data_IF_681592455456
#
_entry.id   IF_681592455456
#
_cell.length_a   1.000
_cell.length_b   1.000
_cell.length_c   1.000
_cell.angle_alpha   90.00
_cell.angle_beta   90.00
_cell.angle_gamma   90.00
#
_symmetry.space_group_name_H-M   'P 1'
#
loop_
_entity.id
_entity.type
_entity.pdbx_description
1 polymer ?
#
# COMPACT_ATOMS: atom_id res chain seq x y z
N UNK A 1 -41.80 42.44 40.12
CA UNK A 1 -40.38 42.23 38.81
C UNK A 1 -39.44 41.31 38.73
N UNK A 2 -40.25 39.95 38.09
CA UNK A 2 -39.25 38.85 38.26
C UNK A 2 -40.22 37.86 36.93
N UNK A 3 -39.61 38.38 35.52
CA UNK A 3 -40.21 37.57 34.15
C UNK A 3 -39.24 36.10 34.56
N UNK A 4 -40.01 34.85 34.38
CA UNK A 4 -39.87 33.59 34.42
C UNK A 4 -39.39 33.77 32.45
N UNK A 5 -38.57 33.40 32.10
CA UNK A 5 -38.52 32.45 30.85
C UNK A 5 -39.17 31.66 30.77
N UNK A 6 -39.83 31.13 30.35
CA UNK A 6 -40.91 29.43 29.85
C UNK A 6 -39.69 28.88 28.59
N UNK A 7 -39.35 28.36 28.26
CA UNK A 7 -39.12 27.84 26.81
C UNK A 7 -40.45 27.05 26.57
N UNK A 8 -40.54 27.34 25.61
CA UNK A 8 -41.41 26.83 24.28
C UNK A 8 -40.57 26.18 22.58
N UNK A 9 -40.33 25.70 22.57
CA UNK A 9 -39.26 25.42 21.37
C UNK A 9 -39.86 24.50 20.40
N UNK A 10 -41.59 24.36 20.16
CA UNK A 10 -41.83 23.39 19.74
C UNK A 10 -42.56 23.98 18.08
N UNK A 11 -41.92 24.73 17.54
CA UNK A 11 -42.35 25.14 16.56
C UNK A 11 -42.14 24.72 14.92
N UNK A 12 -42.73 23.57 14.09
CA UNK A 12 -42.62 23.43 13.32
C UNK A 12 -43.73 24.15 12.40
N UNK A 13 -43.08 24.50 11.47
CA UNK A 13 -43.13 25.21 10.41
C UNK A 13 -43.87 24.21 9.09
N UNK A 14 -44.83 23.81 8.55
CA UNK A 14 -44.86 22.96 7.29
C UNK A 14 -45.23 23.75 6.16
N UNK A 15 -44.55 23.93 5.32
CA UNK A 15 -45.07 24.48 3.69
C UNK A 15 -45.30 23.00 2.37
N UNK A 16 -46.31 23.07 2.00
CA UNK A 16 -46.26 22.13 1.10
C UNK A 16 -45.13 22.29 -0.09
N UNK A 17 -44.51 20.85 -1.10
CA UNK A 17 -43.56 20.98 -1.69
C UNK A 17 -43.75 21.27 -3.18
N UNK A 18 -43.15 22.15 -3.79
CA UNK A 18 -43.15 22.22 -5.63
C UNK A 18 -41.62 21.31 -5.49
N UNK A 19 -42.04 19.56 -6.20
CA UNK A 19 -40.96 18.35 -6.66
C UNK A 19 -39.96 18.53 -5.78
N UNK A 20 -40.76 16.76 -5.46
CA UNK A 20 -39.61 15.68 -5.40
C UNK A 20 -37.95 15.83 -4.59
N UNK A 21 -38.01 15.02 -3.73
CA UNK A 21 -36.75 14.62 -2.64
C UNK A 21 -36.90 14.55 -1.21
N UNK A 22 -36.78 13.83 -0.12
CA UNK A 22 -37.06 13.96 1.38
C UNK A 22 -35.81 14.04 1.29
N UNK A 23 -35.22 14.99 2.03
CA UNK A 23 -33.94 15.06 2.69
C UNK A 23 -33.89 15.95 3.83
N UNK A 24 -33.47 14.99 5.17
CA UNK A 24 -34.03 15.74 6.19
C UNK A 24 -32.38 16.08 6.46
N UNK A 25 -31.69 17.23 6.23
CA UNK A 25 -30.58 17.47 6.51
C UNK A 25 -31.21 18.77 7.73
N UNK A 26 -30.37 18.64 8.79
CA UNK A 26 -29.97 19.55 10.17
C UNK A 26 -29.29 20.52 9.89
N UNK A 27 -30.30 21.95 10.52
CA UNK A 27 -29.47 23.29 10.33
C UNK A 27 -27.92 23.07 10.57
N UNK A 28 -27.50 22.87 11.14
CA UNK A 28 -25.74 22.83 10.85
C UNK A 28 -25.21 22.92 9.34
N UNK A 29 -25.70 22.51 8.56
CA UNK A 29 -24.95 21.99 6.89
C UNK A 29 -25.30 23.37 6.47
N UNK A 30 -25.83 24.43 6.62
CA UNK A 30 -26.49 25.59 6.11
C UNK A 30 -25.58 26.56 6.14
N UNK A 31 -24.92 26.47 7.33
CA UNK A 31 -23.91 27.78 7.86
C UNK A 31 -22.58 27.84 7.21
N UNK A 32 -21.88 26.80 6.48
CA UNK A 32 -20.57 26.94 5.81
C UNK A 32 -20.62 26.19 4.60
N UNK A 33 -20.12 27.66 3.39
CA UNK A 33 -20.31 27.81 2.26
C UNK A 33 -20.09 26.73 1.38
N UNK A 34 -21.21 26.04 0.48
CA UNK A 34 -20.55 25.27 -0.07
C UNK A 34 -20.67 26.35 -1.58
N UNK A 35 -19.81 26.70 -2.23
CA UNK A 35 -19.30 27.54 -3.54
C UNK A 35 -19.52 26.47 -4.36
N UNK A 36 -20.31 26.05 -5.38
CA UNK A 36 -20.65 25.66 -6.00
C UNK A 36 -19.55 25.79 -7.32
N UNK A 37 -18.09 24.55 -7.16
CA UNK A 37 -17.50 24.82 -8.46
C UNK A 37 -18.51 24.32 -9.90
N UNK A 38 -18.63 24.99 -10.30
CA UNK A 38 -18.59 24.69 -12.12
C UNK A 38 -17.66 23.81 -12.08
N UNK A 39 -18.38 22.50 -12.50
CA UNK A 39 -17.46 21.77 -13.54
C UNK A 39 -17.40 21.92 -14.70
N UNK A 40 -16.03 22.02 -15.88
CA UNK A 40 -15.69 22.15 -16.63
C UNK A 40 -17.17 20.99 -18.18
N UNK A 41 -18.08 21.61 -18.53
CA UNK A 41 -18.95 21.12 -19.93
C UNK A 41 -18.07 20.83 -20.76
N UNK A 42 -17.39 19.56 -20.82
CA UNK A 42 -17.03 18.57 -21.79
C UNK A 42 -18.55 17.55 -22.22
N UNK A 43 -19.55 18.64 -22.72
CA UNK A 43 -20.36 17.71 -23.28
C UNK A 43 -20.67 18.25 -24.76
N UNK A 44 -20.21 16.98 -25.62
CA UNK A 44 -20.12 17.49 -26.73
C UNK A 44 -21.73 16.44 -27.36
N UNK A 45 -23.02 17.39 -27.41
CA UNK A 45 -24.18 16.61 -27.74
C UNK A 45 -24.07 16.43 -29.45
N UNK A 46 -23.83 14.87 -29.77
CA UNK A 46 -24.16 14.62 -30.62
C UNK A 46 -25.52 14.53 -31.78
N UNK A 47 -26.02 15.70 -32.09
CA UNK A 47 -27.35 15.97 -33.01
C UNK A 47 -26.73 15.17 -34.01
N UNK A 48 -27.34 14.12 -34.22
CA UNK A 48 -27.74 13.21 -36.28
C UNK A 48 -29.19 14.04 -36.42
N UNK A 49 -29.21 15.00 -37.18
CA UNK A 49 -30.48 14.87 -38.24
C UNK A 49 -30.17 15.87 -38.94
N UNK A 50 -30.09 16.28 -40.08
CA UNK A 50 -30.46 16.30 -41.62
C UNK A 50 -30.61 17.91 -41.94
N UNK A 51 -29.91 18.32 -42.75
CA UNK A 51 -30.69 18.71 -44.19
C UNK A 51 -29.78 20.29 -44.43
N UNK A 52 -29.27 19.56 -46.07
CA UNK A 52 -28.86 20.07 -46.94
C UNK A 52 -28.15 21.97 -47.03
N UNK A 53 -27.14 21.84 -48.40
CA UNK A 53 -27.20 22.99 -49.49
C UNK A 53 -26.28 24.12 -48.90
N UNK A 54 -25.05 24.26 -49.27
CA UNK A 54 -24.16 24.48 -50.85
C UNK A 54 -22.68 24.54 -49.81
N UNK A 55 -21.88 23.74 -51.14
CA UNK A 55 -21.21 24.23 -51.95
C UNK A 55 -20.21 25.56 -51.99
N UNK A 56 -18.77 25.30 -51.55
CA UNK A 56 -17.86 25.90 -52.14
C UNK A 56 -16.39 25.09 -52.07
N UNK A 57 -15.90 25.34 -53.51
CA UNK A 57 -14.13 25.07 -53.80
C UNK A 57 -13.01 25.88 -53.64
N UNK A 58 -12.40 25.86 -53.00
CA UNK A 58 -11.02 26.47 -52.77
C UNK A 58 -9.55 25.70 -52.79
N UNK A 59 -9.12 24.55 -53.40
CA UNK A 59 -7.60 25.08 -54.07
C UNK A 59 -6.43 25.56 -52.75
N UNK A 60 -6.13 24.86 -52.69
CA UNK A 60 -4.59 24.55 -52.59
C UNK A 60 -3.16 26.08 -52.06
N UNK A 61 -2.55 24.97 -50.96
CA UNK A 61 -1.15 25.84 -51.06
C UNK A 61 -0.27 25.16 -50.65
N UNK A 62 0.85 24.51 -51.08
CA UNK A 62 1.74 23.85 -50.83
C UNK A 62 3.15 25.13 -49.94
N UNK A 63 3.97 24.70 -49.42
CA UNK A 63 5.20 25.02 -49.11
C UNK A 63 4.95 25.66 -47.17
N UNK A 64 6.43 25.09 -46.71
CA UNK A 64 7.98 24.92 -47.27
C UNK A 64 8.00 24.01 -46.06
N UNK A 65 9.16 23.19 -46.32
CA UNK A 65 10.07 22.48 -45.16
C UNK A 65 11.41 23.26 -44.98
N UNK A 66 11.61 23.85 -43.53
CA UNK A 66 12.70 24.15 -43.18
C UNK A 66 13.36 23.53 -42.32
N UNK A 67 14.41 23.25 -42.36
CA UNK A 67 15.67 21.93 -41.53
C UNK A 67 16.90 22.85 -41.15
N UNK A 68 16.79 23.15 -39.91
CA UNK A 68 17.75 23.86 -39.46
C UNK A 68 18.98 22.62 -38.53
N UNK A 69 19.98 23.21 -38.53
CA UNK A 69 21.06 22.40 -38.41
C UNK A 69 22.02 21.99 -37.36
N UNK A 70 22.10 20.90 -37.00
CA UNK A 70 22.38 19.98 -35.70
C UNK A 70 24.38 20.05 -35.69
N UNK A 71 24.75 20.98 -35.56
CA UNK A 71 26.12 21.05 -35.46
C UNK A 71 26.88 21.35 -33.79
N UNK A 72 25.75 20.98 -33.02
CA UNK A 72 26.44 21.19 -31.46
C UNK A 72 26.65 19.66 -30.48
N UNK A 73 26.09 18.43 -31.44
CA UNK A 73 25.98 17.53 -30.94
C UNK A 73 27.14 15.95 -31.41
N UNK A 74 28.04 16.39 -31.78
CA UNK A 74 29.43 15.87 -32.04
C UNK A 74 30.28 16.16 -31.42
N UNK A 75 30.93 17.11 -30.73
CA UNK A 75 31.61 17.31 -30.05
C UNK A 75 31.31 16.77 -28.22
N UNK A 76 29.94 16.03 -27.85
CA UNK A 76 29.91 15.76 -26.43
C UNK A 76 30.37 14.53 -26.71
N UNK A 77 30.16 13.99 -27.80
CA UNK A 77 30.08 11.98 -28.61
C UNK A 77 31.53 12.17 -28.49
N UNK A 78 32.50 13.13 -28.49
CA UNK A 78 34.24 12.47 -29.06
C UNK A 78 34.48 12.89 -27.45
N UNK A 79 34.00 13.75 -26.77
CA UNK A 79 34.48 13.59 -25.17
C UNK A 79 34.48 12.62 -24.45
N UNK A 80 32.95 12.20 -24.80
CA UNK A 80 32.58 10.89 -23.75
C UNK A 80 33.24 9.54 -23.87
N UNK A 81 33.91 9.78 -25.54
CA UNK A 81 35.21 8.86 -25.89
C UNK A 81 36.36 8.65 -25.25
N UNK A 82 36.62 9.87 -25.16
CA UNK A 82 38.04 9.92 -24.61
C UNK A 82 38.27 9.78 -22.95
N UNK A 83 36.93 10.27 -22.40
CA UNK A 83 36.73 9.86 -20.76
C UNK A 83 36.87 8.01 -20.63
N UNK A 84 35.75 7.95 -21.68
CA UNK A 84 35.77 6.17 -21.35
C UNK A 84 37.17 5.35 -21.90
N UNK A 85 37.86 6.08 -22.58
CA UNK A 85 39.64 5.17 -23.06
C UNK A 85 40.51 5.27 -21.80
N UNK A 86 40.69 6.93 -20.86
CA UNK A 86 41.43 7.13 -19.48
C UNK A 86 40.72 6.47 -18.36
N UNK A 87 39.13 5.72 -18.33
CA UNK A 87 39.03 4.77 -17.00
C UNK A 87 39.34 3.33 -17.74
N UNK A 88 39.24 2.71 -18.83
CA UNK A 88 40.19 1.89 -19.03
C UNK A 88 41.29 1.82 -18.81
N UNK A 89 41.89 2.99 -18.96
CA UNK A 89 43.82 2.67 -19.02
C UNK A 89 43.72 2.53 -17.00
N UNK A 90 42.92 3.38 -16.49
CA UNK A 90 43.02 3.20 -14.81
C UNK A 90 42.96 1.80 -14.58
N UNK A 91 42.06 1.14 -15.08
CA UNK A 91 41.44 -0.48 -14.36
C UNK A 91 42.32 -1.30 -14.58
N UNK A 92 42.58 -0.98 -16.06
CA UNK A 92 43.95 -2.24 -16.38
C UNK A 92 45.39 -2.33 -15.82
N UNK A 93 45.63 -0.87 -14.87
CA UNK A 93 46.76 -0.89 -14.12
C UNK A 93 46.77 -1.18 -12.81
N UNK A 94 45.58 -1.52 -12.47
CA UNK A 94 44.97 -2.09 -10.87
C UNK A 94 45.51 -3.84 -10.80
N UNK A 95 45.55 -4.48 -12.07
CA UNK A 95 44.97 -5.90 -11.80
C UNK A 95 46.36 -6.85 -11.33
N UNK A 96 47.46 -6.17 -11.08
CA UNK A 96 49.01 -6.76 -10.99
C UNK A 96 49.67 -6.62 -10.25
N UNK A 97 48.81 -5.95 -8.83
CA UNK A 97 49.74 -6.58 -7.45
C UNK A 97 48.78 -6.75 -6.05
N UNK A 98 48.81 -7.93 -6.00
CA UNK A 98 49.94 -8.81 -5.13
C UNK A 98 49.70 -10.05 -5.12
N UNK A 99 50.35 -10.87 -4.64
CA UNK A 99 50.34 -12.32 -5.06
C UNK A 99 51.69 -12.65 -4.16
N UNK A 100 51.82 -13.61 -3.46
CA UNK A 100 52.46 -13.99 -1.78
C UNK A 100 52.66 -13.46 -0.53
N UNK A 101 52.05 -14.42 0.49
CA UNK A 101 53.12 -14.85 0.61
C UNK A 101 52.35 -15.71 2.00
N UNK A 102 52.70 -16.97 1.97
CA UNK A 102 52.31 -18.88 2.97
C UNK A 102 52.12 -18.16 4.31
N UNK A 103 51.63 -19.63 5.07
CA UNK A 103 51.94 -20.48 6.09
C UNK A 103 51.00 -21.44 6.33
N UNK A 104 51.15 -22.91 6.10
CA UNK A 104 50.68 -23.69 6.55
C UNK A 104 52.03 -24.97 7.70
N UNK A 105 51.65 -25.74 8.45
CA UNK A 105 50.45 -25.97 9.17
C UNK A 105 51.20 -26.59 10.48
N UNK A 106 50.31 -26.99 11.39
CA UNK A 106 50.70 -27.98 12.83
C UNK A 106 49.47 -28.77 13.18
N UNK A 107 49.60 -29.68 13.24
CA UNK A 107 48.84 -31.14 13.37
C UNK A 107 49.40 -31.38 14.71
N UNK A 108 48.73 -31.91 15.82
CA UNK A 108 48.87 -32.92 16.83
C UNK A 108 47.68 -33.43 16.93
N UNK A 109 46.83 -34.69 17.81
CA UNK A 109 45.38 -35.13 17.86
C UNK A 109 45.02 -35.40 19.28
N UNK A 110 44.16 -35.14 19.66
CA UNK A 110 43.62 -35.14 20.93
C UNK A 110 42.07 -36.04 20.99
N UNK A 111 41.87 -36.94 20.52
CA UNK A 111 40.60 -37.59 20.94
C UNK A 111 39.72 -37.91 22.40
N UNK A 112 39.11 -37.39 21.89
CA UNK A 112 38.13 -37.49 23.67
C UNK A 112 36.57 -37.24 22.73
N UNK A 113 36.08 -38.87 22.95
CA UNK A 113 34.61 -38.86 23.00
C UNK A 113 33.64 -38.27 24.01
N UNK A 114 32.77 -37.67 23.89
CA UNK A 114 31.93 -37.51 24.68
C UNK A 114 30.59 -37.29 24.27
N UNK A 115 29.56 -37.80 24.89
CA UNK A 115 28.44 -38.76 24.71
C UNK A 115 27.16 -37.89 23.70
N UNK A 116 26.54 -38.39 23.38
CA UNK A 116 25.33 -38.59 22.63
C UNK A 116 24.14 -38.27 23.68
N UNK A 117 23.80 -37.10 23.90
CA UNK A 117 22.51 -36.40 24.71
C UNK A 117 21.75 -35.71 23.72
N UNK A 118 20.93 -36.76 23.12
CA UNK A 118 19.62 -36.79 22.59
C UNK A 118 18.49 -35.77 23.63
N UNK A 119 18.26 -34.76 23.78
CA UNK A 119 17.54 -33.78 24.24
C UNK A 119 16.35 -33.35 23.56
N UNK A 120 15.85 -34.19 22.78
CA UNK A 120 14.37 -32.97 22.05
C UNK A 120 14.17 -32.10 23.43
N UNK A 121 14.11 -31.00 22.83
CA UNK A 121 13.45 -29.82 24.33
C UNK A 121 11.96 -30.07 24.25
N UNK A 122 11.73 -30.31 24.98
CA UNK A 122 10.57 -30.49 25.58
C UNK A 122 9.12 -29.52 24.69
N UNK A 123 8.76 -30.30 23.79
CA UNK A 123 7.47 -29.18 22.70
C UNK A 123 6.85 -29.38 24.00
N UNK A 124 5.66 -28.20 24.67
CA UNK A 124 4.97 -27.90 25.31
C UNK A 124 5.10 -26.72 26.35
N UNK A 125 5.30 -25.58 25.97
CA UNK A 125 4.91 -24.28 26.26
C UNK A 125 3.65 -23.77 25.43
N UNK A 126 2.51 -23.70 25.80
CA UNK A 126 1.57 -23.11 25.05
C UNK A 126 2.46 -21.49 24.68
N UNK A 127 1.73 -20.96 23.04
CA UNK A 127 2.71 -19.52 23.05
C UNK A 127 1.92 -18.54 23.73
N UNK A 128 2.67 -17.58 23.96
CA UNK A 128 1.99 -16.89 25.12
C UNK A 128 0.54 -15.73 24.56
N UNK A 129 -0.38 -15.45 25.14
CA UNK A 129 -1.12 -15.38 24.23
C UNK A 129 -1.00 -13.81 23.41
N UNK A 130 -0.13 -12.88 23.86
CA UNK A 130 0.34 -12.04 22.66
C UNK A 130 1.12 -12.65 21.74
N UNK A 131 1.62 -13.53 21.53
CA UNK A 131 2.55 -14.08 20.28
C UNK A 131 1.51 -14.07 19.03
N UNK A 132 2.08 -13.77 18.08
CA UNK A 132 1.38 -14.10 16.77
C UNK A 132 0.68 -14.97 16.12
N UNK A 133 -0.76 -15.22 16.09
CA UNK A 133 -1.44 -16.46 15.48
C UNK A 133 -0.37 -16.35 14.15
N UNK A 134 -0.27 -17.90 14.12
CA UNK A 134 0.85 -18.05 12.96
C UNK A 134 0.35 -17.77 11.47
N UNK A 135 -1.07 -18.17 11.53
CA UNK A 135 -1.71 -18.04 10.39
C UNK A 135 -2.57 -16.87 10.19
N UNK A 136 -2.25 -16.08 11.03
CA UNK A 136 -3.37 -14.60 10.15
C UNK A 136 -2.40 -13.66 9.53
N UNK A 137 -2.96 -12.78 9.14
CA UNK A 137 -2.45 -11.74 8.17
C UNK A 137 -1.63 -10.46 8.78
N UNK A 138 -0.61 -10.12 8.54
CA UNK A 138 -0.41 -8.58 9.10
C UNK A 138 -0.67 -7.89 8.21
N UNK A 139 -1.20 -6.73 9.02
CA UNK A 139 -2.14 -5.37 8.05
C UNK A 139 -0.35 -4.45 8.84
N UNK A 140 -0.14 -3.53 7.43
CA UNK A 140 1.29 -2.76 7.91
C UNK A 140 -0.09 -1.33 7.18
N UNK A 141 0.10 -0.16 8.00
CA UNK A 141 0.18 1.40 7.13
C UNK A 141 0.89 2.11 8.00
N UNK A 142 1.44 3.66 7.19
CA UNK A 142 2.34 4.63 7.42
C UNK A 142 2.01 6.07 6.59
N UNK A 143 2.63 7.26 7.31
CA UNK A 143 2.64 8.03 6.49
C UNK A 143 3.62 9.03 6.98
N UNK A 144 4.38 9.84 6.28
CA UNK A 144 5.25 11.03 6.70
C UNK A 144 4.80 11.58 7.31
N UNK A 145 5.37 12.02 8.77
CA UNK A 145 5.46 13.08 10.00
C UNK A 145 5.83 14.79 9.32
N UNK A 146 7.12 14.36 8.16
CA UNK A 146 7.49 15.40 8.12
C UNK A 146 9.23 14.99 6.81
N UNK A 147 9.58 15.82 6.28
CA UNK A 147 10.61 15.83 5.14
C UNK A 147 12.13 14.50 6.05
N UNK A 148 12.16 13.83 7.29
CA UNK A 148 12.57 12.79 7.39
C UNK A 148 11.92 11.77 8.60
N UNK A 149 10.70 12.60 8.98
CA UNK A 149 10.43 11.76 10.19
C UNK A 149 8.89 10.94 9.49
N UNK A 150 8.72 9.63 10.01
CA UNK A 150 7.61 9.09 9.43
C UNK A 150 7.05 8.68 10.60
N UNK A 151 5.56 7.32 10.59
CA UNK A 151 5.22 6.90 11.26
C UNK A 151 4.85 5.78 10.93
N UNK A 152 4.80 4.05 11.40
CA UNK A 152 4.01 3.15 10.84
C UNK A 152 3.11 2.66 12.13
N UNK A 153 2.32 2.00 11.65
CA UNK A 153 1.34 1.04 12.42
C UNK A 153 1.35 -0.24 11.71
N UNK A 154 1.34 -0.97 12.42
CA UNK A 154 1.47 -2.87 11.91
C UNK A 154 -0.16 -3.26 12.94
N UNK A 155 -0.82 -4.22 12.50
CA UNK A 155 -1.90 -4.77 12.68
C UNK A 155 -1.55 -6.15 12.66
N UNK A 156 -1.95 -7.25 13.99
CA UNK A 156 -1.80 -8.47 13.91
C UNK A 156 -2.71 -9.32 15.24
N UNK A 157 -2.73 -10.58 14.79
CA UNK A 157 -4.36 -11.20 15.21
C UNK A 157 -3.12 -11.86 16.75
N UNK A 158 -3.59 -11.96 18.01
CA UNK A 158 -2.48 -12.99 18.65
C UNK A 158 -3.78 -14.19 18.99
N UNK A 159 -2.83 -14.70 20.25
CA UNK A 159 -3.46 -16.31 20.08
C UNK A 159 -4.86 -16.20 20.79
N UNK A 160 -5.04 -15.69 21.39
CA UNK A 160 -6.66 -14.80 21.99
C UNK A 160 -7.89 -14.58 21.12
N UNK A 161 -7.06 -13.99 20.22
CA UNK A 161 -8.21 -13.74 18.63
C UNK A 161 -8.25 -12.21 18.40
N UNK A 162 -7.87 -11.93 19.58
CA UNK A 162 -7.76 -10.12 19.31
C UNK A 162 -6.94 -9.58 19.10
N UNK A 163 -7.18 -8.62 17.76
CA UNK A 163 -6.58 -7.61 16.89
C UNK A 163 -5.14 -6.81 17.75
N UNK A 164 -3.88 -6.46 17.51
CA UNK A 164 -3.04 -5.73 18.87
C UNK A 164 -2.84 -4.79 17.35
N UNK A 165 -2.46 -3.38 17.82
CA UNK A 165 -2.36 -2.70 16.86
C UNK A 165 -0.87 -1.99 17.72
N UNK A 166 0.08 -2.13 16.67
CA UNK A 166 2.06 -1.56 17.14
C UNK A 166 1.79 -0.34 16.56
N UNK A 167 2.83 0.70 17.14
CA UNK A 167 3.56 2.03 16.44
C UNK A 167 4.39 1.75 16.27
N UNK A 168 5.24 2.19 15.49
CA UNK A 168 7.04 2.61 15.94
C UNK A 168 6.80 4.39 14.85
N UNK A 169 7.61 5.24 15.58
CA UNK A 169 7.79 6.49 15.22
C UNK A 169 9.18 6.34 14.47
N UNK A 170 9.97 6.90 13.62
CA UNK A 170 11.10 7.13 13.48
C UNK A 170 12.29 7.94 14.19
N UNK A 171 11.81 8.84 15.13
CA UNK A 171 12.41 9.98 15.78
C UNK A 171 12.61 8.91 17.40
N UNK A 172 12.02 7.68 17.57
CA UNK A 172 12.19 6.93 18.78
C UNK A 172 13.00 5.44 18.56
N UNK A 173 12.66 5.16 17.36
CA UNK A 173 13.56 3.96 16.51
C UNK A 173 12.88 2.76 17.32
N UNK A 174 12.21 2.82 17.71
CA UNK A 174 11.86 1.55 18.64
C UNK A 174 9.91 1.61 18.49
N UNK A 175 9.52 0.03 18.18
CA UNK A 175 8.17 -0.52 18.20
C UNK A 175 7.67 -0.61 19.49
N UNK A 176 6.61 0.03 19.71
CA UNK A 176 5.49 -0.61 21.09
C UNK A 176 4.37 -0.83 20.26
N UNK A 177 3.57 -1.41 22.09
CA UNK A 177 2.28 -1.56 21.70
C UNK A 177 1.23 -0.38 21.63
N UNK A 178 0.65 0.25 20.88
CA UNK A 178 -0.69 1.55 20.55
C UNK A 178 -1.89 0.80 21.65
N UNK A 179 -2.54 -0.10 21.09
CA UNK A 179 -3.83 -0.74 21.84
C UNK A 179 -4.09 -2.75 21.36
N UNK A 180 -4.59 -2.74 22.47
CA UNK A 180 -5.29 -4.02 22.23
C UNK A 180 -7.02 -3.71 21.86
N UNK A 181 -6.92 -4.11 20.41
CA UNK A 181 -8.76 -4.10 19.50
C UNK A 181 -9.35 -4.91 20.45
N UNK A 182 -10.21 -5.10 21.26
CA UNK A 182 -11.24 -6.10 21.81
C UNK A 182 -12.26 -6.39 21.45
N UNK A 183 -13.04 -7.22 21.22
CA UNK A 183 -14.40 -7.09 20.49
C UNK A 183 -14.77 -7.00 19.15
N UNK A 184 -13.46 -7.33 18.14
CA UNK A 184 -13.82 -6.96 16.93
C UNK A 184 -14.33 -8.19 16.33
N UNK A 185 -14.62 -9.15 16.88
CA UNK A 185 -15.16 -10.59 16.38
C UNK A 185 -14.38 -11.32 15.01
N UNK A 186 -13.39 -11.00 14.80
CA UNK A 186 -12.59 -11.45 13.97
C UNK A 186 -12.05 -12.59 14.19
N UNK A 187 -12.20 -13.32 13.17
CA UNK A 187 -12.37 -15.24 13.23
C UNK A 187 -10.41 -15.41 13.69
N UNK A 188 -10.49 -16.39 14.37
CA UNK A 188 -9.33 -16.95 14.68
C UNK A 188 -8.50 -17.43 13.23
N UNK A 189 -7.25 -16.72 12.87
CA UNK A 189 -6.54 -16.59 11.60
C UNK A 189 -6.97 -16.28 10.13
N UNK A 190 -7.64 -14.94 10.54
CA UNK A 190 -7.95 -14.23 9.80
C UNK A 190 -6.94 -13.09 9.06
N UNK A 191 -7.08 -12.92 7.35
CA UNK A 191 -6.62 -12.19 7.15
C UNK A 191 -7.03 -10.43 7.39
N UNK A 192 -5.72 -9.58 7.27
CA UNK A 192 -5.47 -8.54 7.79
C UNK A 192 -4.73 -7.51 6.70
N UNK A 193 -5.25 -6.42 6.39
CA UNK A 193 -5.44 -5.59 5.76
C UNK A 193 -5.50 -4.17 6.52
N UNK A 194 -4.66 -3.48 6.16
CA UNK A 194 -4.61 -1.77 6.86
C UNK A 194 -4.30 -1.01 5.68
N UNK A 195 -4.93 0.05 5.82
CA UNK A 195 -4.45 1.33 5.23
C UNK A 195 -5.04 2.51 6.50
N UNK A 196 -4.44 3.86 5.54
CA UNK A 196 -4.38 5.27 6.50
C UNK A 196 -4.98 6.06 5.38
N UNK A 197 -5.52 7.13 6.13
CA UNK A 197 -5.73 8.53 5.45
C UNK A 197 -5.90 9.58 6.79
N UNK A 198 -5.36 11.19 6.41
CA UNK A 198 -5.70 11.99 6.90
C UNK A 198 -7.13 12.75 7.01
N UNK A 199 -7.83 12.78 7.89
CA UNK A 199 -9.51 13.28 7.94
C UNK A 199 -9.23 14.38 6.97
N UNK A 200 -9.05 15.84 7.37
CA UNK A 200 -8.79 17.11 6.80
C UNK A 200 -8.25 16.90 5.40
N UNK A 201 -7.67 16.19 5.40
CA UNK A 201 -6.72 16.37 3.86
C UNK A 201 -7.48 15.63 2.63
N UNK A 202 -8.17 14.00 3.79
CA UNK A 202 -9.33 13.15 2.12
C UNK A 202 -10.57 13.95 2.11
N UNK A 203 -10.93 14.66 3.25
CA UNK A 203 -12.52 15.46 3.01
C UNK A 203 -11.92 16.29 2.35
N UNK A 204 -10.74 17.11 1.99
CA UNK A 204 -10.72 18.61 1.15
C UNK A 204 -11.56 19.62 2.34
N UNK A 205 -11.07 19.29 3.80
CA UNK A 205 -11.62 20.07 5.05
C UNK A 205 -10.63 20.75 5.29
N UNK A 206 -10.74 22.12 5.80
CA UNK A 206 -9.47 23.26 6.70
C UNK A 206 -8.56 22.15 7.79
N UNK A 207 -7.76 22.26 7.90
CA UNK A 207 -7.19 21.96 8.78
C UNK A 207 -6.72 22.69 10.40
N UNK A 208 -7.05 22.24 11.21
CA UNK A 208 -6.98 22.86 12.40
C UNK A 208 -6.07 22.21 13.57
N UNK A 209 -5.62 22.74 14.56
CA UNK A 209 -5.21 21.73 15.78
C UNK A 209 -6.01 20.94 16.49
N UNK A 210 -7.71 20.98 16.10
CA UNK A 210 -8.61 20.42 16.81
C UNK A 210 -8.95 19.39 15.95
N UNK A 211 -8.72 19.01 14.63
CA UNK A 211 -9.52 18.30 13.52
C UNK A 211 -8.68 17.48 12.59
N UNK A 212 -7.16 17.63 12.82
CA UNK A 212 -6.14 17.05 12.63
C UNK A 212 -6.16 15.45 12.92
N UNK A 213 -6.48 14.75 12.31
CA UNK A 213 -6.64 13.32 12.77
C UNK A 213 -5.77 12.50 11.15
N UNK A 214 -4.87 11.54 11.97
CA UNK A 214 -4.83 10.17 10.90
C UNK A 214 -5.29 9.24 11.32
N UNK A 215 -6.20 8.71 10.38
CA UNK A 215 -7.31 7.53 10.49
C UNK A 215 -6.72 6.20 10.06
N UNK A 216 -6.11 5.21 10.42
CA UNK A 216 -6.11 3.63 10.42
C UNK A 216 -7.47 2.84 10.34
N UNK A 217 -7.43 2.22 9.00
CA UNK A 217 -8.52 1.25 8.45
C UNK A 217 -8.13 0.00 9.06
N UNK A 218 -8.81 -0.94 9.30
CA UNK A 218 -8.22 -2.28 9.79
C UNK A 218 -9.43 -3.34 8.90
N UNK A 219 -8.90 -4.25 7.81
CA UNK A 219 -10.51 -4.68 7.55
C UNK A 219 -9.73 -6.52 7.60
N UNK A 220 -10.93 -7.05 7.94
CA UNK A 220 -10.22 -8.73 8.37
C UNK A 220 -11.80 -9.22 8.22
N UNK A 221 -11.81 -10.77 8.42
CA UNK A 221 -12.96 -11.08 8.56
C UNK A 221 -13.44 -11.74 9.65
N UNK A 222 -14.89 -11.96 9.80
CA UNK A 222 -15.55 -12.57 11.01
C UNK A 222 -15.93 -14.14 10.79
N UNK A 223 -16.14 -14.67 11.89
CA UNK A 223 -16.59 -16.26 11.90
C UNK A 223 -17.52 -16.77 10.79
N UNK A 224 -18.43 -15.60 10.00
CA UNK A 224 -19.20 -15.82 8.86
C UNK A 224 -18.54 -15.24 8.07
N UNK A 225 -17.03 -15.36 7.68
CA UNK A 225 -16.41 -14.68 6.63
C UNK A 225 -17.47 -13.33 6.09
N UNK A 226 -17.28 -12.86 6.62
CA UNK A 226 -18.23 -11.17 6.59
C UNK A 226 -16.84 -9.61 6.55
N UNK A 227 -16.57 -9.63 5.26
CA UNK A 227 -15.93 -8.38 5.26
C UNK A 227 -16.60 -7.42 6.80
N UNK A 228 -15.01 -6.93 7.42
CA UNK A 228 -15.36 -6.05 8.87
C UNK A 228 -14.60 -5.35 8.44
N UNK A 229 -14.92 -3.83 9.22
CA UNK A 229 -13.66 -2.63 9.01
C UNK A 229 -13.68 -2.25 10.28
N UNK A 230 -12.21 -2.08 11.04
CA UNK A 230 -12.49 -1.43 12.68
C UNK A 230 -11.16 -0.37 12.12
N UNK A 231 -11.97 0.80 12.89
CA UNK A 231 -10.82 2.20 12.40
C UNK A 231 -9.93 2.48 13.65
N UNK A 232 -8.99 3.23 13.62
CA UNK A 232 -8.21 3.58 14.71
C UNK A 232 -8.08 5.43 14.36
N UNK A 233 -8.60 6.30 15.07
CA UNK A 233 -8.27 7.38 14.74
C UNK A 233 -7.07 8.18 15.75
N UNK A 234 -6.09 8.88 15.38
CA UNK A 234 -5.18 9.76 16.13
C UNK A 234 -4.67 10.87 15.70
N UNK A 235 -4.96 11.93 16.90
CA UNK A 235 -4.97 13.22 16.60
C UNK A 235 -3.51 13.69 16.22
N UNK A 236 -3.01 14.56 15.58
CA UNK A 236 -1.57 14.75 15.42
C UNK A 236 -1.72 16.14 15.94
N UNK A 237 -1.66 15.89 17.34
CA UNK A 237 -0.66 17.03 18.01
C UNK A 237 0.21 16.75 18.85
N UNK A 238 1.37 18.05 19.65
CA UNK A 238 2.11 17.63 20.15
C UNK A 238 1.86 18.11 21.51
N UNK A 239 0.71 17.75 21.62
CA UNK A 239 0.03 18.02 23.13
C UNK A 239 0.21 16.83 23.91
N UNK A 240 0.27 16.42 24.97
CA UNK A 240 -0.11 15.12 25.89
C UNK A 240 -1.67 15.17 26.07
N UNK A 241 -2.31 15.85 25.52
CA UNK A 241 -3.91 15.83 25.14
C UNK A 241 -4.62 15.24 23.92
N UNK A 242 -3.54 14.76 23.21
CA UNK A 242 -3.68 14.19 21.97
C UNK A 242 -5.12 12.60 22.35
N UNK A 243 -6.03 13.20 21.52
CA UNK A 243 -7.08 12.21 21.43
C UNK A 243 -6.84 10.94 20.34
N UNK A 244 -7.56 9.85 21.28
CA UNK A 244 -7.64 8.83 20.08
C UNK A 244 -9.32 8.69 20.00
N UNK A 245 -9.21 7.82 19.19
CA UNK A 245 -10.79 7.51 18.61
C UNK A 245 -11.15 6.16 18.07
N UNK A 246 -11.56 5.32 18.34
CA UNK A 246 -12.08 4.08 17.64
C UNK A 246 -13.23 3.37 17.75
N UNK A 247 -13.43 2.49 17.09
CA UNK A 247 -14.57 1.38 16.48
C UNK A 247 -14.63 0.64 15.41
N UNK A 248 -15.95 -0.06 15.13
CA UNK A 248 -16.57 -0.53 13.80
C UNK A 248 -16.47 0.72 13.05
N UNK A 249 -16.02 0.46 11.97
CA UNK A 249 -16.20 0.90 10.87
C UNK A 249 -17.94 0.55 9.83
N UNK A 250 -18.40 1.17 8.93
CA UNK A 250 -19.21 1.09 8.74
C UNK A 250 -19.37 -0.12 7.45
N UNK A 251 -18.52 -0.53 6.84
CA UNK A 251 -18.36 -1.75 6.05
C UNK A 251 -18.61 -2.87 7.15
N UNK A 252 -18.64 -2.74 8.21
CA UNK A 252 -19.14 -4.30 8.69
C UNK A 252 -20.58 -4.53 8.85
N UNK A 253 -21.42 -3.64 8.85
CA UNK A 253 -22.71 -3.10 8.78
C UNK A 253 -23.25 -4.02 7.03
N UNK A 254 -22.31 -4.03 6.39
CA UNK A 254 -22.67 -4.20 4.95
C UNK A 254 -23.38 -6.10 4.87
N UNK A 255 -22.58 -6.82 5.65
CA UNK A 255 -22.66 -7.98 5.43
C UNK A 255 -21.83 -9.07 4.59
N UNK A 256 -20.67 -8.06 3.70
CA UNK A 256 -20.48 -8.72 2.67
C UNK A 256 -19.42 -10.36 2.51
N UNK A 257 -20.06 -10.85 2.07
CA UNK A 257 -19.50 -12.21 2.05
C UNK A 257 -17.85 -12.16 1.17
N UNK A 258 -16.98 -12.85 1.80
CA UNK A 258 -15.56 -12.85 0.95
C UNK A 258 -15.50 -14.50 1.03
N UNK A 259 -14.84 -15.54 0.19
CA UNK A 259 -14.13 -16.64 0.33
C UNK A 259 -13.40 -16.71 1.60
N UNK A 260 -13.61 -17.77 2.26
CA UNK A 260 -13.32 -18.05 4.13
C UNK A 260 -11.75 -18.03 4.26
N UNK A 261 -11.37 -18.39 3.05
CA UNK A 261 -9.54 -18.47 2.98
C UNK A 261 -9.12 -17.10 1.75
N UNK A 262 -9.79 -16.34 1.34
CA UNK A 262 -9.56 -15.11 0.59
C UNK A 262 -8.09 -14.78 1.37
N UNK A 263 -7.43 -13.61 0.82
CA UNK A 263 -6.67 -12.73 1.42
C UNK A 263 -7.12 -11.17 1.30
N UNK A 264 -6.77 -10.26 1.87
CA UNK A 264 -7.41 -8.45 1.52
C UNK A 264 -5.85 -8.19 0.89
N UNK A 265 -6.38 -7.17 0.35
CA UNK A 265 -5.27 -6.14 0.54
C UNK A 265 -5.76 -4.93 0.08
N UNK A 266 -5.52 -3.70 0.92
CA UNK A 266 -6.08 -2.56 1.15
C UNK A 266 -4.99 -0.87 0.52
N UNK A 267 -5.36 0.02 -0.45
CA UNK A 267 -4.98 1.01 -0.60
C UNK A 267 -5.95 2.07 -0.48
N UNK A 268 -5.82 3.01 0.57
CA UNK A 268 -7.08 3.64 0.56
C UNK A 268 -7.18 4.46 -0.45
N UNK A 269 -8.56 4.30 -1.03
CA UNK A 269 -9.70 4.16 -0.44
C UNK A 269 -10.63 2.95 -0.61
N UNK A 270 -9.51 2.21 -1.43
CA UNK A 270 -9.53 1.04 -2.01
C UNK A 270 -9.48 -0.41 -1.11
N UNK A 271 -10.46 -1.59 -1.58
CA UNK A 271 -9.89 -3.09 -0.45
C UNK A 271 -10.42 -3.79 -1.14
N UNK A 272 -9.50 -5.19 -1.56
CA UNK A 272 -10.07 -5.97 -2.80
C UNK A 272 -9.52 -7.38 -1.84
N UNK A 273 -10.24 -8.13 -2.17
CA UNK A 273 -10.78 -9.17 -1.93
C UNK A 273 -11.21 -10.86 -2.91
N UNK A 274 -11.27 -11.88 -2.51
CA UNK A 274 -11.89 -13.10 -3.35
C UNK A 274 -12.80 -12.93 -3.04
N UNK A 275 -14.19 -13.79 -3.89
CA UNK A 275 -15.26 -14.35 -3.84
C UNK A 275 -15.37 -15.68 -3.92
N UNK A 276 -16.29 -16.47 -3.04
CA UNK A 276 -16.58 -17.49 -3.26
C UNK A 276 -16.60 -18.60 -4.83
N UNK A 277 -16.25 -17.47 -5.91
CA UNK A 277 -16.59 -17.84 -7.05
C UNK A 277 -15.18 -17.55 -7.96
N UNK A 278 -14.04 -16.99 -7.49
CA UNK A 278 -12.41 -16.25 -7.75
C UNK A 278 -12.46 -15.66 -7.82
N UNK A 279 -13.52 -14.70 -7.91
CA UNK A 279 -13.40 -13.43 -8.60
C UNK A 279 -12.97 -12.42 -7.75
N UNK A 280 -12.20 -11.41 -8.26
CA UNK A 280 -11.78 -10.27 -7.37
C UNK A 280 -13.29 -9.46 -7.04
N UNK A 281 -13.30 -8.92 -5.63
CA UNK A 281 -14.10 -8.63 -5.65
C UNK A 281 -13.57 -6.96 -5.28
N UNK A 282 -13.73 -5.47 -5.31
CA UNK A 282 -13.73 -4.66 -4.80
C UNK A 282 -14.72 -3.69 -3.72
N UNK A 283 -14.13 -3.08 -2.27
CA UNK A 283 -15.01 -2.60 -1.65
C UNK A 283 -14.41 -0.75 -1.76
N UNK A 284 -15.14 -0.20 -2.32
CA UNK A 284 -14.56 1.28 -2.53
C UNK A 284 -14.96 2.12 -1.54
N UNK A 285 -14.70 3.67 -0.91
CA UNK A 285 -15.18 4.01 0.43
C UNK A 285 -15.15 5.24 -1.04
N UNK A 286 -17.14 6.28 -1.14
CA UNK A 286 -16.71 6.73 -1.61
C UNK A 286 -17.97 7.93 -1.37
N UNK A 287 -18.63 9.20 -1.77
CA UNK A 287 -19.54 9.75 -0.88
C UNK A 287 -20.09 8.81 0.60
N UNK A 288 -18.94 9.01 1.25
CA UNK A 288 -18.81 8.35 2.91
C UNK A 288 -19.37 7.64 3.30
N UNK A 289 -19.33 6.53 2.05
CA UNK A 289 -20.08 5.05 2.50
C UNK A 289 -19.41 4.26 1.80
N UNK A 290 -19.29 2.92 1.82
CA UNK A 290 -18.73 1.64 1.19
C UNK A 290 -20.08 1.14 0.11
N UNK A 291 -19.15 1.20 -1.47
CA UNK A 291 -19.94 0.21 -2.25
C UNK A 291 -19.19 -1.00 -2.91
N UNK A 292 -19.68 -2.08 -2.69
CA UNK A 292 -19.06 -3.20 -3.78
C UNK A 292 -19.48 -3.47 -5.15
N UNK A 293 -18.18 -3.94 -5.76
CA UNK A 293 -18.66 -4.04 -7.81
C UNK A 293 -17.50 -5.85 -7.24
N UNK A 294 -17.78 -6.21 -8.49
CA UNK A 294 -17.01 -7.11 -9.06
C UNK A 294 -15.76 -5.94 -9.95
N UNK A 295 -14.21 -6.63 -9.64
CA UNK A 295 -13.47 -5.96 -10.74
C UNK A 295 -13.39 -6.17 -12.20
N UNK A 296 -13.86 -7.69 -12.39
CA UNK A 296 -13.86 -8.19 -13.79
C UNK A 296 -12.62 -9.06 -13.98
N UNK A 297 -11.68 -9.22 -12.74
CA UNK A 297 -10.64 -10.32 -12.82
C UNK A 297 -11.07 -11.25 -12.05
N UNK A 298 -10.64 -12.79 -12.04
CA UNK A 298 -10.30 -14.01 -11.77
C UNK A 298 -8.86 -14.13 -11.34
N UNK A 299 -8.77 -14.27 -10.06
CA UNK A 299 -7.35 -15.49 -9.31
C UNK A 299 -7.56 -16.51 -9.08
N UNK A 300 -6.59 -16.78 -8.45
CA UNK A 300 -6.16 -18.17 -8.13
C UNK A 300 -6.94 -18.76 -6.61
N UNK A 301 -7.61 -19.38 -6.46
CA UNK A 301 -8.20 -19.49 -5.08
C UNK A 301 -6.99 -19.37 -4.22
N UNK A 302 -6.97 -18.17 -3.13
CA UNK A 302 -6.23 -18.08 -2.02
C UNK A 302 -5.28 -17.27 -2.86
N UNK A 303 -5.41 -16.72 -3.88
CA UNK A 303 -4.21 -15.42 -4.27
C UNK A 303 -3.97 -14.45 -3.11
N UNK A 304 -2.62 -14.47 -3.15
CA UNK A 304 -2.08 -13.44 -2.47
C UNK A 304 -2.30 -11.64 -3.62
N UNK A 305 -3.13 -10.81 -2.68
CA UNK A 305 -3.02 -9.49 -3.33
C UNK A 305 -2.11 -8.55 -2.81
N UNK A 306 -1.64 -7.09 -3.83
CA UNK A 306 -1.13 -6.54 -3.19
C UNK A 306 -1.99 -5.26 -4.17
N UNK A 307 -2.34 -4.07 -3.26
CA UNK A 307 -2.88 -2.96 -3.84
C UNK A 307 -1.72 -1.62 -3.95
N UNK A 308 -1.38 -0.99 -5.10
CA UNK A 308 -0.39 0.21 -5.11
C UNK A 308 -0.72 1.37 -5.84
N UNK A 309 -0.12 2.44 -5.06
CA UNK A 309 -0.55 3.45 -6.68
C UNK A 309 0.69 3.42 -8.07
N UNK A 310 0.40 3.55 -8.78
CA UNK A 310 1.21 3.32 -9.84
C UNK A 310 1.85 5.12 -9.99
N UNK A 311 1.31 6.09 -9.91
CA UNK A 311 1.33 7.59 -9.61
C UNK A 311 0.91 8.01 -8.64
N UNK A 312 1.62 9.69 -7.72
CA UNK A 312 1.35 10.52 -7.13
C UNK A 312 -0.01 10.82 -7.44
N UNK A 313 -0.68 11.65 -8.63
CA UNK A 313 -1.72 11.76 -8.60
C UNK A 313 -2.58 11.25 -8.59
N UNK A 314 -2.58 9.45 -9.86
CA UNK A 314 -3.58 9.34 -9.94
C UNK A 314 -4.26 8.13 -8.86
N UNK A 315 -3.14 7.86 -8.12
CA UNK A 315 -3.47 7.60 -6.23
C UNK A 315 -4.57 8.29 -6.05
N UNK A 316 -4.57 9.49 -5.88
CA UNK A 316 -5.53 10.72 -5.33
C UNK A 316 -6.85 10.15 -6.02
N UNK A 317 -6.34 10.02 -7.10
CA UNK A 317 -8.43 9.40 -7.70
C UNK A 317 -8.47 8.13 -8.60
N UNK A 318 -8.01 7.12 -7.70
CA UNK A 318 -8.20 5.56 -7.60
C UNK A 318 -7.63 4.89 -8.89
N UNK A 319 -6.36 5.39 -9.37
CA UNK A 319 -5.33 4.73 -9.70
C UNK A 319 -4.16 4.12 -9.07
N UNK A 320 -4.71 2.97 -9.55
CA UNK A 320 -3.35 1.72 -8.68
C UNK A 320 -3.26 0.51 -9.61
N UNK A 321 -1.89 -0.19 -9.17
CA UNK A 321 -1.85 -1.14 -9.82
C UNK A 321 -2.45 -2.06 -8.48
N UNK A 322 -3.40 -3.80 -9.34
CA UNK A 322 -3.78 -4.39 -8.74
C UNK A 322 -3.00 -5.82 -8.79
N UNK A 323 -2.38 -6.20 -7.90
CA UNK A 323 -1.53 -7.42 -8.23
C UNK A 323 -1.50 -8.74 -7.83
N UNK A 324 -1.54 -9.69 -8.24
CA UNK A 324 -2.21 -10.79 -7.99
C UNK A 324 -1.79 -12.57 -8.29
N UNK A 325 -2.09 -13.57 -7.94
CA UNK A 325 -1.70 -14.59 -9.07
C UNK A 325 -3.12 -15.21 -10.09
N UNK A 326 -3.25 -15.90 -10.87
CA UNK A 326 -4.23 -16.27 -11.93
C UNK A 326 -3.88 -18.00 -11.39
N UNK A 327 -4.60 -18.69 -11.83
CA UNK A 327 -5.12 -19.84 -12.24
C UNK A 327 -3.60 -21.23 -12.53
N UNK A 328 -2.77 -20.23 -13.46
CA UNK A 328 -1.73 -20.24 -14.26
C UNK A 328 -0.61 -20.41 -13.48
N UNK A 329 -0.47 -20.13 -12.48
CA UNK A 329 0.60 -20.06 -11.43
C UNK A 329 1.43 -18.32 -11.94
N UNK A 330 0.81 -17.51 -12.48
CA UNK A 330 1.15 -16.41 -13.23
C UNK A 330 1.06 -15.11 -11.85
N UNK A 331 2.10 -14.94 -11.65
CA UNK A 331 2.01 -12.96 -10.80
C UNK A 331 1.01 -11.84 -12.18
N UNK A 332 0.45 -11.39 -12.25
CA UNK A 332 -0.30 -10.37 -12.98
C UNK A 332 0.18 -8.91 -11.96
N UNK A 333 0.46 -7.78 -12.94
CA UNK A 333 0.08 -6.70 -12.33
C UNK A 333 -0.72 -6.11 -13.83
N UNK A 334 -1.61 -5.51 -13.03
CA UNK A 334 -3.04 -5.07 -13.62
C UNK A 334 -3.20 -3.40 -13.45
N UNK A 335 -2.92 -2.26 -13.98
CA UNK A 335 -2.98 -0.78 -13.51
C UNK A 335 -4.39 -0.47 -14.14
N UNK A 336 -4.83 0.37 -12.92
CA UNK A 336 -6.51 1.09 -13.44
C UNK A 336 -5.82 2.42 -13.78
N UNK A 337 -6.34 3.12 -14.98
CA UNK A 337 -6.51 4.33 -15.14
C UNK A 337 -7.68 5.07 -14.48
N UNK A 338 -6.97 6.18 -14.09
CA UNK A 338 -7.70 6.50 -12.96
C UNK A 338 -8.99 7.48 -13.51
N UNK A 339 -9.02 7.55 -14.93
CA UNK A 339 -9.69 8.68 -15.97
C UNK A 339 -11.08 7.72 -16.86
N UNK A 340 -10.68 6.33 -17.30
CA UNK A 340 -11.61 5.68 -17.54
C UNK A 340 -11.57 4.28 -16.54
N UNK A 341 -10.97 4.05 -16.06
CA UNK A 341 -11.41 2.94 -14.53
C UNK A 341 -11.42 1.43 -15.47
N UNK A 342 -10.31 1.86 -16.70
CA UNK A 342 -9.99 0.14 -17.28
C UNK A 342 -8.93 0.11 -16.96
N UNK A 343 -8.78 -1.43 -16.79
CA UNK A 343 -7.41 -2.23 -16.35
C UNK A 343 -6.74 -2.58 -17.78
N UNK A 344 -5.54 -2.34 -17.47
CA UNK A 344 -3.81 -2.34 -18.43
C UNK A 344 -3.26 -3.02 -18.00
N UNK A 345 -2.41 -4.17 -18.82
CA UNK A 345 -1.49 -5.18 -18.22
C UNK A 345 -0.22 -4.65 -18.28
N UNK A 346 0.44 -4.34 -16.81
CA UNK A 346 1.41 -3.09 -16.44
C UNK A 346 2.67 -3.90 -16.32
N UNK A 347 2.55 -5.41 -16.20
CA UNK A 347 3.95 -5.61 -16.35
C UNK A 347 3.77 -7.45 -16.99
N UNK A 348 4.83 -7.50 -17.55
CA UNK A 348 4.99 -8.97 -18.13
C UNK A 348 4.38 -10.66 -16.80
N UNK A 349 3.67 -11.53 -17.57
CA UNK A 349 3.16 -12.65 -16.55
C UNK A 349 4.56 -12.96 -15.91
N UNK A 350 4.93 -12.95 -14.67
CA UNK A 350 6.08 -14.09 -14.15
C UNK A 350 5.75 -15.59 -13.75
N UNK A 351 6.12 -16.62 -13.92
CA UNK A 351 5.44 -17.54 -13.00
C UNK A 351 6.41 -17.98 -11.65
N UNK A 352 4.94 -18.04 -10.50
CA UNK A 352 5.14 -18.22 -9.49
C UNK A 352 4.62 -18.83 -8.99
N UNK A 353 5.01 -19.81 -7.28
CA UNK A 353 4.41 -20.99 -7.02
C UNK A 353 3.37 -20.68 -6.87
N UNK A 354 2.17 -21.81 -6.46
CA UNK A 354 0.62 -21.59 -6.63
C UNK A 354 0.40 -21.06 -4.84
N UNK A 355 -0.45 -20.40 -4.58
CA UNK A 355 -0.34 -19.76 -3.03
C UNK A 355 0.77 -18.74 -2.46
N UNK A 356 2.16 -18.87 -3.34
CA UNK A 356 2.93 -17.61 -3.13
C UNK A 356 2.90 -16.93 -2.45
N UNK A 357 3.24 -16.80 -0.62
CA UNK A 357 3.04 -15.01 -0.53
C UNK A 357 3.76 -14.42 -0.97
N UNK A 358 3.03 -13.26 -0.95
CA UNK A 358 3.58 -11.53 -1.80
C UNK A 358 3.01 -10.69 -0.95
N UNK A 359 3.81 -9.55 -1.19
CA UNK A 359 3.25 -8.19 -0.85
C UNK A 359 4.27 -7.14 -1.78
N UNK A 360 3.72 -5.88 -1.99
CA UNK A 360 4.48 -4.91 -2.98
C UNK A 360 4.02 -3.67 -2.15
N UNK A 361 4.93 -2.71 -2.59
CA UNK A 361 5.45 -1.34 -2.18
C UNK A 361 5.65 -0.62 -3.20
N UNK A 362 5.66 0.77 -2.58
CA UNK A 362 5.68 1.60 -3.68
C UNK A 362 6.31 2.86 -3.33
N UNK A 363 7.58 3.62 -3.95
CA UNK A 363 8.18 4.88 -4.09
C UNK A 363 8.17 5.87 -4.57
N UNK A 364 7.92 7.01 -5.13
CA UNK A 364 7.97 7.65 -5.88
C UNK A 364 9.50 7.78 -6.27
N UNK A 365 9.56 8.08 -7.73
CA UNK A 365 10.72 8.32 -8.29
C UNK A 365 11.49 9.16 -8.80
N UNK A 366 10.66 10.31 -8.52
CA UNK A 366 11.62 12.00 -8.47
C UNK A 366 10.72 12.78 -7.57
N UNK A 367 11.49 13.20 -6.50
CA UNK A 367 11.07 14.08 -5.39
C UNK A 367 10.71 15.13 -5.86
N UNK A 368 10.62 16.12 -6.89
CA UNK A 368 10.32 16.99 -7.67
C UNK A 368 9.06 16.93 -8.02
N UNK A 369 8.53 16.11 -8.69
CA UNK A 369 7.43 16.44 -9.58
C UNK A 369 5.96 15.60 -8.65
N UNK A 370 5.04 16.98 -8.34
CA UNK A 370 3.57 16.21 -8.13
C UNK A 370 3.13 15.58 -8.82
N UNK A 371 3.09 14.81 -10.17
CA UNK A 371 3.04 14.03 -10.65
C UNK A 371 3.79 12.65 -10.58
N UNK A 372 4.54 12.37 -9.82
CA UNK A 372 5.64 11.69 -9.97
C UNK A 372 5.29 9.88 -10.24
N UNK A 373 6.12 9.30 -11.35
CA UNK A 373 5.71 7.92 -11.53
C UNK A 373 6.23 6.92 -10.41
N UNK A 374 5.66 6.22 -9.85
CA UNK A 374 6.40 5.20 -8.57
C UNK A 374 7.19 4.24 -9.27
N UNK A 375 7.82 4.27 -8.48
CA UNK A 375 8.98 2.71 -8.47
C UNK A 375 8.11 1.62 -7.72
N UNK A 376 7.90 0.74 -8.48
CA UNK A 376 7.34 -0.59 -7.48
C UNK A 376 7.95 -1.52 -7.51
N UNK A 377 7.88 -2.04 -6.30
CA UNK A 377 8.74 -3.75 -5.80
C UNK A 377 7.76 -4.66 -5.49
N UNK A 378 7.85 -5.77 -5.86
CA UNK A 378 6.88 -6.99 -5.40
C UNK A 378 7.87 -7.89 -4.46
N UNK A 379 7.15 -8.34 -3.37
CA UNK A 379 8.28 -9.64 -2.86
C UNK A 379 7.80 -10.77 -2.88
N UNK A 380 8.02 -11.96 -3.30
CA UNK A 380 7.17 -12.52 -3.51
C UNK A 380 8.62 -14.50 -3.08
N UNK A 381 7.53 -15.61 -2.48
CA UNK A 381 8.18 -16.39 -1.97
C UNK A 381 8.36 -17.75 -3.03
N UNK A 382 9.67 -18.38 -3.56
CA UNK A 382 9.69 -19.49 -4.10
C UNK A 382 8.95 -20.73 -3.84
N UNK A 383 9.57 -21.61 -4.46
CA UNK A 383 9.14 -22.83 -4.18
C UNK A 383 10.05 -23.33 -3.51
N UNK A 384 11.23 -23.33 -3.07
CA UNK A 384 12.38 -23.80 -1.90
C UNK A 384 11.94 -22.26 -0.94
N UNK A 385 11.20 -22.02 -0.52
CA UNK A 385 10.88 -20.83 0.24
C UNK A 385 11.63 -19.66 0.39
N UNK A 386 12.49 -19.58 -0.67
CA UNK A 386 12.63 -18.23 -0.66
C UNK A 386 12.52 -16.77 -1.21
N UNK A 387 12.88 -15.86 -0.91
CA UNK A 387 12.29 -14.97 -1.40
C UNK A 387 13.26 -14.12 -2.41
N UNK A 388 11.93 -13.60 -3.31
CA UNK A 388 12.35 -13.54 -5.01
C UNK A 388 11.83 -11.65 -4.53
N UNK A 389 12.29 -11.31 -5.67
CA UNK A 389 11.83 -9.54 -5.60
C UNK A 389 11.39 -9.23 -7.15
N UNK A 390 10.57 -8.89 -7.59
CA UNK A 390 10.10 -8.54 -8.96
C UNK A 390 10.28 -7.01 -8.90
N UNK A 391 10.28 -6.32 -9.85
CA UNK A 391 10.47 -4.70 -9.50
C UNK A 391 10.30 -3.96 -10.78
N UNK A 392 10.07 -2.99 -11.15
CA UNK A 392 10.39 -1.75 -11.79
C UNK A 392 10.78 -0.38 -11.45
N UNK A 393 11.69 0.13 -11.57
CA UNK A 393 12.18 1.17 -11.05
C UNK A 393 12.96 2.54 -11.42
N UNK A 394 12.95 2.67 -12.89
CA UNK A 394 13.68 3.17 -14.06
C UNK A 394 13.18 3.47 -15.52
N UNK A 395 11.96 2.80 -15.04
CA UNK A 395 11.23 2.64 -16.64
C UNK A 395 11.71 1.69 -17.98
N UNK A 396 12.84 0.81 -17.65
CA UNK A 396 13.34 0.45 -18.91
C UNK A 396 12.40 -1.50 -18.80
N UNK A 397 11.98 -1.33 -18.17
CA UNK A 397 11.01 -2.90 -17.80
C UNK A 397 10.87 -3.25 -16.73
N UNK A 398 10.09 -4.51 -16.16
CA UNK A 398 10.32 -5.36 -15.25
C UNK A 398 11.30 -6.03 -15.03
N UNK A 399 11.99 -6.36 -13.57
CA UNK A 399 13.29 -7.09 -13.38
C UNK A 399 12.73 -8.25 -12.69
N UNK A 400 13.77 -9.35 -12.15
CA UNK A 400 13.36 -10.16 -11.01
C UNK A 400 14.32 -10.60 -10.51
N UNK A 401 14.57 -11.07 -9.37
CA UNK A 401 16.06 -11.27 -8.99
C UNK A 401 15.87 -12.61 -7.23
N UNK A 402 16.91 -12.67 -7.36
CA UNK A 402 17.05 -13.62 -5.64
C UNK A 402 17.35 -12.80 -4.51
N UNK A 403 16.48 -12.41 -3.14
CA UNK A 403 16.63 -12.04 -2.66
C UNK A 403 17.84 -12.63 -1.79
N UNK A 404 18.81 -11.86 -0.45
CA UNK A 404 19.73 -12.14 0.37
C UNK A 404 19.47 -13.33 0.85
N UNK A 405 19.74 -14.42 1.25
CA UNK A 405 19.51 -15.49 2.32
C UNK A 405 19.32 -14.90 3.61
N UNK A 406 19.97 -13.77 3.91
CA UNK A 406 19.81 -13.22 5.63
C UNK A 406 19.04 -12.55 6.12
N UNK A 407 18.08 -12.39 4.81
CA UNK A 407 16.49 -12.03 5.16
C UNK A 407 15.29 -12.72 5.68
N UNK A 408 16.33 -14.48 5.79
CA UNK A 408 15.20 -15.48 5.80
C UNK A 408 14.72 -15.92 5.50
N UNK A 409 13.46 -16.98 5.53
CA UNK A 409 12.49 -17.55 4.77
C UNK A 409 11.10 -17.22 5.61
N UNK A 410 10.08 -16.95 4.89
CA UNK A 410 9.21 -16.51 5.69
C UNK A 410 8.09 -17.91 5.98
N UNK A 411 7.68 -17.83 7.13
CA UNK A 411 7.16 -19.67 7.00
C UNK A 411 6.07 -19.68 6.78
N UNK A 412 6.07 -21.04 6.68
CA UNK A 412 4.65 -21.49 5.67
C UNK A 412 3.49 -21.30 5.71
N UNK A 413 2.78 -20.30 4.76
CA UNK A 413 1.24 -20.15 4.47
C UNK A 413 1.37 -18.58 5.29
N UNK A 414 2.08 -18.15 5.73
CA UNK A 414 2.31 -16.23 6.23
C UNK A 414 2.10 -16.01 5.23
N UNK A 415 1.78 -14.69 5.19
CA UNK A 415 1.62 -13.75 4.23
C UNK A 415 2.74 -12.97 4.32
N UNK A 416 3.19 -11.92 3.21
CA UNK A 416 4.13 -10.68 3.12
C UNK A 416 3.85 -8.85 2.92
N UNK A 417 3.46 -8.59 4.05
CA UNK A 417 2.72 -7.29 4.27
C UNK A 417 3.93 -6.12 3.99
N UNK A 418 3.95 -5.24 2.62
CA UNK A 418 4.89 -4.22 2.03
C UNK A 418 4.08 -3.30 2.92
N UNK A 419 5.12 -1.98 2.85
CA UNK A 419 4.48 -0.70 3.74
C UNK A 419 4.27 0.06 2.15
N UNK A 420 3.54 0.70 1.43
CA UNK A 420 3.36 2.02 0.72
C UNK A 420 2.68 2.86 1.86
N UNK A 421 3.55 4.50 1.74
CA UNK A 421 2.98 5.31 2.36
C UNK A 421 1.66 5.58 1.99
N UNK A 422 0.69 6.15 2.91
CA UNK A 422 -0.60 7.27 2.46
C UNK A 422 0.11 8.50 1.47
N UNK A 423 -0.92 8.28 0.18
CA UNK A 423 -0.61 9.90 -0.41
C UNK A 423 -1.92 10.94 -0.08
N UNK A 424 -2.50 10.45 1.15
CA UNK A 424 -3.04 11.78 2.03
C UNK A 424 -2.88 12.00 3.31
N UNK A 425 -1.59 12.07 3.31
CA UNK A 425 -0.80 12.88 4.57
C UNK A 425 -0.79 13.91 4.66
N UNK A 426 -0.79 14.84 5.79
CA UNK A 426 -0.31 16.07 6.12
C UNK A 426 0.86 15.99 5.68
N UNK A 427 1.86 15.61 5.02
CA UNK A 427 3.55 15.47 4.64
C UNK A 427 3.58 14.92 3.74
N UNK A 428 4.07 15.47 2.93
CA UNK A 428 4.25 15.49 1.41
C UNK A 428 5.17 13.72 1.43
N UNK A 429 4.66 12.94 0.26
CA UNK A 429 4.94 11.87 0.06
C UNK A 429 6.56 12.07 -0.56
N UNK A 430 7.70 11.03 -0.19
CA UNK A 430 8.86 11.66 0.07
C UNK A 430 9.77 10.63 -1.45
N UNK A 431 10.30 10.72 -2.12
CA UNK A 431 11.02 9.78 -3.22
C UNK A 431 12.31 9.34 -1.83
N UNK A 432 11.80 8.62 -0.68
CA UNK A 432 13.05 8.20 0.26
C UNK A 432 12.56 6.21 0.44
N UNK A 433 13.66 6.07 0.97
CA UNK A 433 13.43 4.46 0.98
C UNK A 433 13.48 3.95 2.61
N UNK A 434 13.09 5.11 3.34
CA UNK A 434 12.63 4.96 4.61
C UNK A 434 12.12 4.11 5.53
N UNK A 435 10.71 4.39 4.69
CA UNK A 435 9.23 3.64 4.52
C UNK A 435 9.47 2.56 3.75
N UNK A 436 10.09 1.84 2.99
CA UNK A 436 10.45 0.52 1.64
C UNK A 436 11.01 -0.35 2.67
N UNK A 437 9.87 -0.84 3.59
CA UNK A 437 9.70 -2.16 4.60
C UNK A 437 8.69 -3.35 4.40
N UNK A 438 9.05 -4.35 4.81
CA UNK A 438 8.05 -5.27 4.68
C UNK A 438 8.05 -5.96 5.48
N UNK A 439 7.17 -6.83 5.78
CA UNK A 439 6.76 -7.67 7.19
C UNK A 439 6.68 -8.81 7.27
N UNK A 440 7.54 -9.94 7.30
CA UNK A 440 6.29 -11.61 7.91
C UNK A 440 6.74 -12.45 8.84
N UNK A 441 6.35 -13.71 9.16
CA UNK A 441 6.79 -14.53 10.12
C UNK A 441 8.07 -14.72 9.50
N UNK A 442 9.14 -14.93 10.37
CA UNK A 442 10.16 -16.31 10.89
C UNK A 442 10.50 -16.67 12.21
N UNK A 443 10.31 -17.87 12.17
CA UNK A 443 10.28 -18.63 13.16
C UNK A 443 9.58 -17.78 14.67
N UNK A 444 7.84 -17.74 13.91
CA UNK A 444 6.80 -17.48 14.79
C UNK A 444 7.20 -15.93 15.00
N UNK A 445 8.34 -14.83 14.68
CA UNK A 445 8.43 -13.89 15.20
C UNK A 445 8.02 -13.07 13.37
N UNK A 446 7.13 -11.77 14.04
CA UNK A 446 7.47 -10.79 12.75
C UNK A 446 8.78 -9.91 12.43
N UNK A 447 9.23 -10.18 11.35
CA UNK A 447 10.39 -10.17 11.05
C UNK A 447 10.27 -8.67 10.42
N UNK A 448 11.08 -7.30 10.38
CA UNK A 448 11.41 -6.48 9.85
C UNK A 448 12.52 -6.22 8.85
N UNK A 449 12.28 -5.80 7.40
CA UNK A 449 12.84 -5.46 6.64
C UNK A 449 12.91 -4.26 6.20
N UNK A 450 13.93 -4.00 5.23
CA UNK A 450 14.04 -2.62 4.65
C UNK A 450 14.90 -2.51 3.54
N UNK A 451 14.04 -2.11 2.34
CA UNK A 451 15.05 -1.72 0.87
C UNK A 451 15.75 -0.36 0.94
N UNK A 452 16.82 0.30 0.76
CA UNK A 452 17.13 1.07 0.94
C UNK A 452 17.49 1.90 -0.59
N UNK A 453 16.92 1.70 -1.30
CA UNK A 453 17.19 1.68 -3.26
C UNK A 453 17.98 0.93 -3.54
N UNK A 454 19.28 0.20 -3.20
CA UNK A 454 19.76 -0.56 -3.49
C UNK A 454 19.85 -2.83 -2.74
N UNK A 455 20.10 -2.59 -1.77
CA UNK A 455 20.15 -3.66 -0.96
C UNK A 455 19.07 -3.55 0.29
N UNK A 456 18.69 -5.05 0.32
CA UNK A 456 17.34 -5.22 1.66
C UNK A 456 18.50 -5.76 2.72
N UNK A 457 18.21 -5.14 3.85
CA UNK A 457 18.40 -5.57 5.34
C UNK A 457 17.23 -5.78 6.10
N UNK A 458 17.84 -6.65 7.00
CA UNK A 458 16.76 -6.99 8.39
C UNK A 458 17.41 -5.81 9.18
N UNK A 459 16.07 -5.15 9.29
CA UNK A 459 16.05 -4.30 10.57
C UNK A 459 15.82 -5.17 11.99
N UNK A 460 15.08 -6.37 12.19
CA UNK A 460 14.97 -7.06 13.61
C UNK A 460 13.75 -7.62 13.26
N UNK A 461 13.36 -8.02 14.51
CA UNK A 461 11.99 -8.43 14.77
C UNK A 461 11.28 -7.29 15.48
N UNK A 462 9.78 -7.46 15.04
CA UNK A 462 8.95 -6.24 16.04
C UNK A 462 9.09 -6.61 17.33
N UNK A 463 8.68 -5.50 18.19
CA UNK A 463 8.53 -6.19 19.79
C UNK A 463 7.46 -6.17 20.25
N UNK A 464 7.04 -7.27 20.40
CA UNK A 464 5.87 -7.41 21.12
C UNK A 464 5.67 -7.90 22.29
N UNK A 465 5.16 -7.04 23.50
CA UNK A 465 5.09 -7.04 24.58
C UNK A 465 3.93 -8.14 25.41
#
# INVERSE_FOLDING_TARGET
MRTIIDRDDTGLEVRPPDVGGLEVSTKAQIAQGLEAFRGYDGLEVVNNAQAGIDGIKTEGFIKETERKPRRKKLWLVLAGIALLLVIVGAVLGGVLGSRHIHKAPTETPGVATAPDASGKPPRSSDPPPNAVYATSGIGVTGWWTGSSSFTIRLIYQGHDGDLRLMQYHSGDGKWSTLANLTGTNAKLGTPIAASCFNIPFFFFTPMTSSNNFTQVEIFYLNEANEMQEFYFREQDSPSPSARTFNGSGIMSSKGWKAAGDTKIATYWPSVIFQDNSDQIQEAYYANLTWAQSEVGLKCQNRSAFAEVPYSVTAGRFGGEKIIFQQDNQKLLVEERDNSTDKLDVAAPSITIPANAAMGAFTVPRDPDTADGTMNTYILWQDSTGALQMTWEDDGTGWRTSSMPASLGSPDKGTGISCLTPTLWAVASLLSDYGMARCYYLVDGNIREVQYDGSNWSVIGNVQID
#
